data_IF_300282989868
#
_entry.id   IF_300282989868
#
_cell.length_a   1.000
_cell.length_b   1.000
_cell.length_c   1.000
_cell.angle_alpha   90.00
_cell.angle_beta   90.00
_cell.angle_gamma   90.00
#
_symmetry.space_group_name_H-M   'P 1'
#
loop_
_entity.id
_entity.type
_entity.pdbx_description
1 polymer ?
#
# COMPACT_ATOMS: atom_id res chain seq x y z
N UNK A 1 19.15 -5.19 -0.30
CA UNK A 1 19.18 -4.54 0.05
C UNK A 1 18.03 -3.07 -0.50
N UNK A 2 17.50 -2.88 -1.31
CA UNK A 2 16.82 -2.14 -1.94
C UNK A 2 15.78 -1.77 -1.14
N UNK A 3 14.72 -2.77 -0.29
CA UNK A 3 14.02 -2.41 1.31
C UNK A 3 14.70 -1.63 2.09
N UNK A 4 15.51 -1.78 2.59
CA UNK A 4 16.46 -0.99 3.31
C UNK A 4 17.08 0.49 2.80
N UNK A 5 17.35 0.60 1.56
CA UNK A 5 17.64 2.03 1.29
C UNK A 5 16.27 2.83 1.14
N UNK A 6 15.29 1.88 1.09
CA UNK A 6 13.77 2.40 1.05
C UNK A 6 13.64 3.39 2.62
N UNK A 7 13.41 2.10 3.20
CA UNK A 7 13.44 2.34 4.23
C UNK A 7 13.92 4.00 4.95
N UNK A 8 15.60 3.51 4.87
CA UNK A 8 16.59 4.80 5.01
C UNK A 8 15.91 5.87 4.53
N UNK A 9 15.54 6.46 3.42
CA UNK A 9 15.37 7.00 2.83
C UNK A 9 13.77 8.06 2.70
N UNK A 10 12.82 6.90 2.79
CA UNK A 10 11.38 7.18 3.11
C UNK A 10 10.59 7.02 4.57
N UNK A 11 11.69 6.28 5.44
CA UNK A 11 11.23 6.20 6.51
C UNK A 11 10.12 4.76 6.62
N UNK A 12 10.05 3.98 5.66
CA UNK A 12 8.82 3.21 5.81
C UNK A 12 9.19 1.71 5.05
N UNK A 13 9.03 1.04 5.81
CA UNK A 13 9.21 -0.51 6.12
C UNK A 13 8.64 -1.36 5.12
N UNK A 14 8.92 -2.63 4.53
CA UNK A 14 8.18 -2.95 3.38
C UNK A 14 8.58 -4.59 3.39
N UNK A 15 7.88 -5.19 3.45
CA UNK A 15 8.42 -6.35 2.96
C UNK A 15 7.62 -7.19 1.86
N UNK A 16 8.15 -8.19 0.92
CA UNK A 16 7.54 -9.38 -0.11
C UNK A 16 6.53 -9.88 0.68
N UNK A 17 5.31 -9.77 0.04
CA UNK A 17 4.28 -10.19 0.52
C UNK A 17 3.03 -9.82 1.14
N UNK A 18 3.35 -8.39 1.51
CA UNK A 18 2.82 -7.15 2.30
C UNK A 18 1.98 -6.77 1.62
N UNK A 19 -0.08 -6.92 1.91
CA UNK A 19 -1.06 -6.36 1.16
C UNK A 19 -0.75 -4.84 1.65
N UNK A 20 -0.81 -4.16 0.50
CA UNK A 20 -0.80 -2.62 0.31
C UNK A 20 -2.34 -1.56 -0.64
N UNK A 21 -2.20 -0.84 -0.13
CA UNK A 21 -2.88 0.11 -1.16
C UNK A 21 -2.47 1.09 -1.63
N UNK A 22 -2.30 1.72 -3.30
CA UNK A 22 -2.06 2.10 -3.70
C UNK A 22 -3.12 3.01 -4.34
N UNK A 23 -3.32 4.55 -4.08
CA UNK A 23 -4.59 5.02 -5.17
C UNK A 23 -5.96 4.47 -5.04
N UNK A 24 -6.25 4.00 -3.73
CA UNK A 24 -7.51 2.45 -3.87
C UNK A 24 -7.28 1.37 -4.11
N UNK A 25 -6.19 1.14 -5.11
CA UNK A 25 -5.81 -0.34 -5.51
C UNK A 25 -5.50 -1.14 -4.80
N UNK A 26 -5.88 -1.77 -3.75
CA UNK A 26 -5.49 -3.07 -3.22
C UNK A 26 -4.27 -4.43 -4.37
N UNK A 27 -3.59 -4.45 -3.43
CA UNK A 27 -1.82 -5.22 -4.17
C UNK A 27 -1.43 -5.73 -3.35
N UNK A 28 -0.40 -6.68 -3.51
CA UNK A 28 0.53 -7.42 -2.95
C UNK A 28 1.83 -6.82 -3.15
N UNK A 29 3.20 -6.53 -2.48
CA UNK A 29 4.06 -6.31 -2.35
C UNK A 29 4.96 -7.38 -2.96
N UNK A 30 5.10 -7.53 -4.38
CA UNK A 30 6.41 -8.43 -5.11
C UNK A 30 7.90 -8.31 -4.94
N UNK A 31 8.08 -6.97 -4.66
CA UNK A 31 9.59 -6.74 -4.71
C UNK A 31 10.17 -5.30 -4.59
N UNK A 32 11.68 -5.12 -4.39
CA UNK A 32 11.74 -3.50 -4.80
C UNK A 32 12.66 -3.40 -5.44
N UNK A 33 12.78 -1.92 -6.25
CA UNK A 33 13.56 -1.55 -7.38
C UNK A 33 14.12 0.02 -6.47
N UNK A 34 14.91 0.21 -5.86
CA UNK A 34 15.17 1.76 -5.41
C UNK A 34 14.98 2.59 -6.65
N UNK A 35 13.83 3.65 -6.12
CA UNK A 35 13.63 4.20 -5.23
C UNK A 35 12.31 3.45 -4.89
N UNK A 36 11.57 2.91 -6.13
CA UNK A 36 10.38 2.69 -6.03
C UNK A 36 9.93 1.04 -5.74
N UNK A 37 9.15 0.44 -4.70
CA UNK A 37 8.18 -0.44 -4.44
C UNK A 37 7.89 -1.45 -5.13
N UNK A 38 7.77 -2.67 -5.68
CA UNK A 38 6.99 -3.26 -6.93
C UNK A 38 5.93 -3.95 -6.02
N UNK A 39 4.74 -3.34 -6.67
CA UNK A 39 3.14 -3.84 -6.38
C UNK A 39 2.65 -4.62 -7.61
N UNK A 40 2.05 -5.40 -7.34
CA UNK A 40 0.84 -6.86 -7.89
C UNK A 40 -0.14 -6.31 -7.51
N UNK A 41 -0.84 -5.51 -8.41
CA UNK A 41 -2.71 -5.18 -8.01
C UNK A 41 -3.24 -6.39 -8.43
N UNK A 42 -4.21 -6.49 -7.18
CA UNK A 42 -5.48 -7.36 -7.35
C UNK A 42 -5.84 -7.16 -9.04
N UNK A 43 -6.14 -8.40 -9.75
CA UNK A 43 -6.80 -9.40 -11.02
C UNK A 43 -5.64 -8.44 -12.17
N UNK A 44 -4.04 -7.88 -11.51
CA UNK A 44 -3.02 -7.97 -12.54
C UNK A 44 -2.10 -8.93 -12.72
N UNK A 45 -1.61 -9.34 -13.72
CA UNK A 45 -0.29 -10.16 -14.08
C UNK A 45 0.66 -9.58 -13.56
N UNK A 46 1.14 -8.38 -13.73
CA UNK A 46 2.13 -7.82 -13.78
C UNK A 46 2.57 -6.89 -12.33
N UNK A 47 3.74 -6.91 -12.06
CA UNK A 47 4.16 -6.11 -11.21
C UNK A 47 4.41 -4.35 -11.67
N UNK A 48 3.98 -3.46 -10.97
CA UNK A 48 4.00 -1.85 -11.37
C UNK A 48 4.92 -1.40 -10.13
N UNK A 49 5.80 -0.32 -10.79
CA UNK A 49 6.82 0.44 -9.22
C UNK A 49 5.77 1.67 -8.88
N UNK A 50 5.81 1.49 -7.26
CA UNK A 50 4.70 2.07 -7.06
C UNK A 50 5.80 3.44 -6.01
N UNK A 51 5.54 4.68 -5.90
CA UNK A 51 6.55 5.37 -4.76
C UNK A 51 5.79 4.70 -3.44
N UNK A 52 7.06 4.99 -2.86
CA UNK A 52 7.14 4.51 -1.43
C UNK A 52 6.08 5.52 -0.42
N UNK A 53 5.69 6.72 -0.54
CA UNK A 53 5.19 7.50 0.42
C UNK A 53 3.37 7.02 -0.02
N UNK A 54 3.02 6.92 -1.44
CA UNK A 54 1.69 6.73 -1.74
C UNK A 54 1.51 5.38 -0.91
N UNK A 55 1.94 4.33 -0.80
CA UNK A 55 2.00 2.76 -0.38
C UNK A 55 1.33 2.83 1.27
N UNK A 56 0.29 2.51 1.32
CA UNK A 56 -0.42 2.14 3.03
C UNK A 56 -0.35 0.74 2.96
N UNK A 57 0.61 0.34 4.26
CA UNK A 57 0.59 -1.23 4.67
C UNK A 57 -0.68 -1.71 5.61
N UNK A 58 -1.24 -2.32 5.39
CA UNK A 58 -2.69 -2.91 5.71
C UNK A 58 -4.00 -2.70 5.00
N UNK A 59 -5.14 -3.42 5.03
CA UNK A 59 -6.31 -2.72 4.84
C UNK A 59 -6.68 -1.40 4.71
N UNK A 60 -7.25 -1.10 3.61
CA UNK A 60 -7.39 0.36 3.03
C UNK A 60 -7.91 1.23 4.62
N UNK A 61 -7.22 2.25 4.72
CA UNK A 61 -7.89 3.07 6.20
C UNK A 61 -9.40 3.13 5.47
N UNK A 62 -10.76 1.99 6.08
CA UNK A 62 -11.95 2.13 6.02
C UNK A 62 -11.88 4.01 6.65
N UNK A 63 -12.04 4.37 5.20
CA UNK A 63 -13.01 5.83 5.72
C UNK A 63 -14.07 5.27 6.09
N UNK A 64 -14.03 5.34 7.03
CA UNK A 64 -15.18 5.67 7.81
C UNK A 64 -16.43 6.54 7.78
N UNK A 65 -16.59 6.54 6.47
CA UNK A 65 -18.08 7.64 6.16
C UNK A 65 -18.64 7.03 7.28
N UNK A 66 -19.13 7.79 8.56
CA UNK A 66 -19.83 7.54 9.29
C UNK A 66 -21.39 7.27 8.92
N UNK A 67 -21.69 6.12 9.47
CA UNK A 67 -22.69 5.66 9.61
C UNK A 67 -24.00 7.08 10.73
N UNK A 68 -24.28 7.60 9.73
CA UNK A 68 -25.69 8.60 10.38
C UNK A 68 -26.62 7.64 10.57
N UNK A 69 -26.52 6.79 11.34
CA UNK A 69 -27.41 6.04 11.99
C UNK A 69 -28.77 7.54 12.37
N UNK A 70 -29.78 7.50 11.82
CA UNK A 70 -30.57 8.16 12.63
C UNK A 70 -31.52 7.88 13.90
N UNK A 71 -30.90 8.69 14.97
CA UNK A 71 -31.42 8.15 16.36
C UNK A 71 -32.94 8.71 16.08
N UNK A 72 -33.58 7.82 16.57
CA UNK A 72 -35.29 8.17 16.75
C UNK A 72 -35.16 9.12 18.33
N UNK A 73 -36.12 10.08 18.16
CA UNK A 73 -37.09 10.85 18.86
C UNK A 73 -38.23 11.13 18.25
#
# INVERSE_FOLDING_TARGET
>A
MSFEKIKLRFGRSFRRGDRVVCEGRLGTITGATYPHVRVRFDGRQIAVPCDPCELHVGAAPIATLSALEPQPS
#
